data_IF_992355543134
#
_entry.id   IF_992355543134
#
_cell.length_a   1.000
_cell.length_b   1.000
_cell.length_c   1.000
_cell.angle_alpha   90.00
_cell.angle_beta   90.00
_cell.angle_gamma   90.00
#
_symmetry.space_group_name_H-M   'P 1'
#
loop_
_entity.id
_entity.type
_entity.pdbx_description
1 polymer ?
#
# COMPACT_ATOMS: atom_id res chain seq x y z
N UNK A 1 -13.07 -24.42 -0.89
CA UNK A 1 -13.04 -24.12 -1.92
C UNK A 1 -14.67 -24.66 -2.21
N UNK A 2 -14.20 -26.59 -2.70
CA UNK A 2 -15.16 -26.84 -3.28
C UNK A 2 -16.80 -27.00 -2.53
N UNK A 3 -16.80 -26.82 -0.94
CA UNK A 3 -18.05 -27.09 -0.62
C UNK A 3 -18.94 -25.81 -0.77
N UNK A 4 -18.27 -24.98 -1.18
CA UNK A 4 -18.73 -23.41 -1.36
C UNK A 4 -19.17 -23.44 -2.61
N UNK A 5 -18.58 -23.93 -3.59
CA UNK A 5 -18.82 -24.25 -5.36
C UNK A 5 -19.89 -25.25 -5.29
N UNK A 6 -19.55 -25.93 -4.93
CA UNK A 6 -21.05 -27.18 -4.52
C UNK A 6 -22.63 -26.91 -4.52
N UNK A 7 -22.57 -25.81 -3.41
CA UNK A 7 -23.56 -24.98 -3.42
C UNK A 7 -23.97 -23.93 -3.98
N UNK A 8 -22.90 -22.91 -4.68
CA UNK A 8 -23.73 -22.33 -5.84
C UNK A 8 -24.01 -22.84 -7.19
N UNK A 9 -23.26 -23.64 -7.68
CA UNK A 9 -23.35 -24.02 -9.05
C UNK A 9 -23.83 -25.40 -9.43
N UNK A 10 -23.86 -25.99 -8.33
CA UNK A 10 -24.22 -27.45 -8.29
C UNK A 10 -23.32 -28.45 -8.38
N UNK A 11 -23.65 -29.79 -7.92
CA UNK A 11 -23.15 -31.00 -8.17
C UNK A 11 -22.40 -31.33 -9.41
N UNK A 12 -23.34 -31.39 -10.28
CA UNK A 12 -23.26 -32.18 -11.92
C UNK A 12 -21.83 -30.74 -12.70
N UNK A 13 -22.07 -29.37 -12.07
CA UNK A 13 -20.97 -28.36 -12.74
C UNK A 13 -19.42 -28.75 -12.05
N UNK A 14 -19.84 -28.64 -10.79
CA UNK A 14 -18.60 -28.82 -10.41
C UNK A 14 -17.74 -30.37 -10.21
N UNK A 15 -18.46 -31.42 -10.63
CA UNK A 15 -17.82 -32.54 -11.00
C UNK A 15 -17.36 -32.47 -12.22
N UNK A 16 -17.56 -31.84 -13.28
CA UNK A 16 -17.05 -31.23 -14.71
C UNK A 16 -16.12 -30.14 -14.88
N UNK A 17 -15.74 -29.50 -14.06
CA UNK A 17 -15.01 -28.50 -13.98
C UNK A 17 -13.52 -29.44 -12.47
N UNK A 18 -14.09 -30.05 -11.89
CA UNK A 18 -13.22 -30.88 -11.59
C UNK A 18 -12.42 -31.86 -11.92
N UNK A 19 -13.18 -32.60 -12.97
CA UNK A 19 -13.05 -33.68 -13.42
C UNK A 19 -11.88 -33.07 -14.81
N UNK A 20 -12.61 -31.40 -15.34
CA UNK A 20 -11.44 -30.99 -16.72
C UNK A 20 -10.12 -30.84 -16.02
N UNK A 21 -10.34 -30.01 -15.08
CA UNK A 21 -8.56 -29.31 -14.66
C UNK A 21 -7.81 -30.60 -13.60
N UNK A 22 -8.26 -31.57 -13.84
CA UNK A 22 -7.67 -32.78 -12.99
C UNK A 22 -6.83 -33.29 -14.97
N UNK A 23 -7.68 -33.89 -15.47
CA UNK A 23 -7.45 -34.00 -16.77
C UNK A 23 -6.47 -33.27 -17.37
N UNK A 24 -6.55 -31.88 -17.22
CA UNK A 24 -5.23 -31.15 -17.98
C UNK A 24 -3.84 -30.86 -17.19
N UNK A 25 -3.97 -30.60 -15.48
CA UNK A 25 -3.17 -31.07 -15.12
C UNK A 25 -2.27 -32.17 -14.87
N UNK A 26 -2.87 -32.96 -15.17
CA UNK A 26 -2.55 -34.55 -14.97
C UNK A 26 -1.69 -34.78 -16.67
N UNK A 27 -2.47 -34.28 -17.56
CA UNK A 27 -2.04 -34.17 -19.08
C UNK A 27 -0.77 -33.56 -19.18
N UNK A 28 -0.74 -32.57 -19.06
CA UNK A 28 0.30 -31.82 -18.44
C UNK A 28 1.75 -32.28 -18.02
N UNK A 29 1.15 -32.70 -16.73
CA UNK A 29 2.40 -33.60 -16.68
C UNK A 29 3.27 -34.66 -17.13
N UNK A 30 2.09 -34.88 -17.63
CA UNK A 30 2.54 -36.92 -18.09
C UNK A 30 3.55 -36.80 -19.79
N UNK A 31 2.92 -34.69 -20.31
CA UNK A 31 3.36 -34.27 -21.69
C UNK A 31 5.05 -33.90 -21.06
N UNK A 32 4.95 -32.98 -20.14
CA UNK A 32 6.45 -32.66 -19.72
C UNK A 32 7.60 -33.96 -19.63
N UNK A 33 6.99 -34.79 -18.48
CA UNK A 33 7.98 -35.94 -18.23
C UNK A 33 8.43 -36.69 -20.20
N UNK A 34 7.13 -36.70 -20.63
CA UNK A 34 7.69 -37.36 -22.13
C UNK A 34 8.45 -36.44 -22.75
N UNK A 35 8.31 -35.03 -22.83
CA UNK A 35 9.69 -34.30 -23.32
C UNK A 35 10.37 -34.15 -22.61
N UNK A 36 10.54 -34.08 -21.25
CA UNK A 36 12.50 -34.07 -21.15
C UNK A 36 12.81 -35.39 -21.13
N UNK A 37 12.28 -36.44 -21.33
CA UNK A 37 12.53 -38.12 -21.22
C UNK A 37 12.55 -38.11 -22.97
N UNK A 38 12.22 -37.54 -23.76
CA UNK A 38 12.79 -37.24 -25.18
C UNK A 38 13.90 -36.45 -25.16
N UNK A 39 14.34 -35.67 -25.06
CA UNK A 39 15.10 -34.86 -24.78
C UNK A 39 16.70 -35.23 -23.95
N UNK A 40 16.59 -36.19 -23.32
CA UNK A 40 17.53 -36.44 -22.34
C UNK A 40 18.00 -35.92 -21.50
N UNK A 41 17.44 -34.46 -21.30
CA UNK A 41 18.10 -33.26 -20.41
C UNK A 41 18.31 -33.66 -18.99
N UNK A 42 17.67 -34.83 -18.36
CA UNK A 42 17.81 -35.08 -16.77
C UNK A 42 19.26 -35.44 -16.34
N UNK A 43 20.12 -35.04 -15.84
CA UNK A 43 20.88 -35.10 -15.20
C UNK A 43 21.28 -36.44 -14.36
N UNK A 44 21.53 -37.67 -14.35
CA UNK A 44 21.21 -38.86 -13.69
C UNK A 44 21.94 -38.47 -12.29
N UNK A 45 23.28 -37.32 -12.51
CA UNK A 45 23.77 -37.61 -11.26
C UNK A 45 23.08 -36.67 -10.17
N UNK A 46 22.50 -37.21 -9.21
CA UNK A 46 21.95 -36.81 -8.14
C UNK A 46 22.98 -36.14 -7.41
N UNK A 47 23.06 -34.83 -6.87
CA UNK A 47 24.13 -34.67 -5.88
C UNK A 47 23.44 -35.26 -4.46
N UNK A 48 23.85 -35.62 -3.76
CA UNK A 48 23.39 -36.66 -2.72
C UNK A 48 23.54 -35.44 -1.41
N UNK A 49 23.88 -34.04 -1.51
CA UNK A 49 24.13 -33.31 -0.45
C UNK A 49 23.21 -32.02 -1.26
N UNK A 50 21.81 -31.68 -1.15
CA UNK A 50 21.16 -30.44 -1.92
C UNK A 50 21.00 -29.61 -0.47
N UNK A 51 21.33 -29.83 0.56
CA UNK A 51 21.21 -29.25 1.96
C UNK A 51 22.11 -29.50 2.43
N UNK A 52 23.35 -28.25 2.61
CA UNK A 52 24.51 -28.03 3.25
C UNK A 52 24.09 -27.98 4.68
N UNK A 53 24.31 -29.03 5.86
CA UNK A 53 23.84 -28.84 6.89
C UNK A 53 24.49 -27.67 8.15
N UNK A 54 25.83 -27.37 7.45
CA UNK A 54 26.46 -26.41 7.77
C UNK A 54 25.81 -24.66 7.36
N UNK A 55 25.84 -23.89 7.83
CA UNK A 55 26.13 -22.16 7.30
C UNK A 55 27.42 -22.06 6.24
N UNK A 56 27.53 -22.69 4.97
CA UNK A 56 28.82 -22.25 4.53
C UNK A 56 29.05 -21.04 3.79
N UNK A 57 29.65 -20.42 3.84
CA UNK A 57 29.92 -18.63 2.90
C UNK A 57 30.48 -18.80 1.71
N UNK A 58 29.45 -19.11 0.87
CA UNK A 58 29.03 -19.67 -0.19
C UNK A 58 28.55 -17.93 -1.18
N UNK A 59 28.38 -18.46 -2.45
CA UNK A 59 27.94 -16.84 -3.12
C UNK A 59 26.51 -17.19 -3.39
N UNK A 60 25.73 -17.98 -2.96
CA UNK A 60 24.41 -17.38 -2.35
C UNK A 60 24.35 -16.64 -1.00
N UNK A 61 24.82 -17.13 -0.06
CA UNK A 61 25.21 -16.42 1.51
C UNK A 61 25.50 -14.91 0.82
N UNK A 62 26.60 -14.62 0.01
CA UNK A 62 26.83 -13.16 -0.15
C UNK A 62 26.08 -12.52 -1.21
N UNK A 63 24.97 -13.25 -2.20
CA UNK A 63 24.05 -12.68 -2.96
C UNK A 63 22.60 -12.22 -2.13
N UNK A 64 22.51 -13.15 -0.95
CA UNK A 64 21.70 -12.60 0.22
C UNK A 64 21.44 -11.78 1.18
N UNK A 65 22.91 -11.60 1.32
CA UNK A 65 23.50 -10.24 2.11
C UNK A 65 23.29 -9.38 1.38
N UNK A 66 23.86 -9.14 0.15
CA UNK A 66 23.77 -8.01 -0.80
C UNK A 66 22.14 -7.41 -0.82
N UNK A 67 21.18 -8.80 -1.32
CA UNK A 67 19.36 -8.80 -1.53
C UNK A 67 19.27 -7.47 0.29
N UNK A 68 19.59 -8.42 0.90
CA UNK A 68 18.87 -7.99 2.10
C UNK A 68 19.65 -6.41 2.61
N UNK A 69 20.89 -5.80 2.02
CA UNK A 69 21.13 -4.34 2.08
C UNK A 69 20.56 -3.44 1.26
N UNK A 70 20.21 -3.97 0.26
CA UNK A 70 19.41 -3.20 -1.19
C UNK A 70 18.12 -3.11 -0.31
N UNK A 71 17.41 -4.34 -0.06
CA UNK A 71 16.40 -4.39 1.02
C UNK A 71 15.90 -3.18 1.85
N UNK A 72 17.12 -2.95 2.81
CA UNK A 72 17.07 -2.65 3.57
C UNK A 72 17.56 -0.53 3.73
N UNK A 73 18.14 -0.77 2.49
CA UNK A 73 18.18 0.32 1.87
C UNK A 73 17.03 0.94 1.45
N UNK A 74 16.26 0.33 0.30
CA UNK A 74 15.28 1.06 -0.19
C UNK A 74 14.18 0.96 1.04
N UNK A 75 14.12 0.02 2.06
CA UNK A 75 12.59 0.20 2.83
C UNK A 75 13.31 1.52 3.82
N UNK A 76 14.68 1.70 4.17
CA UNK A 76 15.29 3.09 4.54
C UNK A 76 14.45 4.17 3.81
N UNK A 77 14.73 4.50 2.99
CA UNK A 77 14.41 5.24 1.83
C UNK A 77 12.98 5.09 1.93
N UNK A 78 12.41 4.41 1.56
CA UNK A 78 10.76 4.85 2.22
C UNK A 78 10.36 4.88 3.30
N UNK A 79 10.92 4.84 4.36
CA UNK A 79 10.65 5.03 5.73
C UNK A 79 10.84 6.63 5.89
N UNK A 80 11.96 7.18 5.64
CA UNK A 80 12.62 8.35 5.54
C UNK A 80 11.16 9.09 4.94
N UNK A 81 11.13 8.80 3.57
CA UNK A 81 9.66 9.18 2.81
C UNK A 81 8.91 9.20 3.73
N UNK A 82 7.94 8.26 4.51
CA UNK A 82 6.98 8.04 5.35
C UNK A 82 6.87 8.90 6.52
N UNK A 83 8.05 9.07 7.44
CA UNK A 83 8.21 9.43 8.52
C UNK A 83 8.15 11.76 8.33
N UNK A 84 8.88 11.47 6.91
CA UNK A 84 9.07 13.16 6.33
C UNK A 84 7.27 13.31 6.28
N UNK A 85 6.57 12.58 6.10
CA UNK A 85 5.05 12.34 5.41
C UNK A 85 3.99 12.59 6.51
N UNK A 86 4.76 11.80 7.96
CA UNK A 86 3.96 11.90 9.46
C UNK A 86 3.71 13.68 10.20
N UNK A 87 4.52 14.63 9.62
CA UNK A 87 4.52 15.35 9.65
C UNK A 87 3.75 16.68 8.82
N UNK A 88 3.19 15.88 7.84
CA UNK A 88 1.84 15.86 6.98
C UNK A 88 1.21 16.82 7.41
N UNK A 89 0.51 18.09 7.37
CA UNK A 89 -0.68 18.40 7.90
C UNK A 89 -1.68 18.08 6.80
N UNK A 90 -2.74 17.22 7.81
CA UNK A 90 -4.00 17.03 7.11
C UNK A 90 -4.69 18.33 6.86
N UNK A 91 -5.82 17.55 5.69
CA UNK A 91 -6.66 18.57 5.88
C UNK A 91 -8.23 17.72 5.11
N UNK A 92 -9.23 18.12 5.83
CA UNK A 92 -10.50 17.40 4.96
C UNK A 92 -10.77 17.84 3.74
N UNK A 93 -11.59 16.69 2.83
CA UNK A 93 -11.52 17.14 1.86
C UNK A 93 -13.03 17.36 1.84
N UNK A 94 -13.84 18.62 1.34
CA UNK A 94 -14.73 19.32 1.36
C UNK A 94 -16.02 18.84 0.97
N UNK A 95 -15.62 17.60 0.16
CA UNK A 95 -16.95 17.05 -1.02
C UNK A 95 -17.04 15.35 -0.22
N UNK A 96 -16.69 14.73 -0.04
CA UNK A 96 -16.49 13.74 0.75
C UNK A 96 -16.25 13.48 2.44
N UNK A 97 -15.69 14.79 3.17
CA UNK A 97 -15.18 14.25 4.16
C UNK A 97 -13.98 13.71 4.57
N UNK A 98 -13.24 13.22 3.53
CA UNK A 98 -11.90 11.86 3.86
C UNK A 98 -11.20 12.86 4.34
N UNK A 99 -10.26 12.43 5.54
CA UNK A 99 -9.17 13.28 5.28
C UNK A 99 -7.88 13.13 4.63
N UNK A 100 -7.43 14.03 3.86
CA UNK A 100 -6.42 13.88 2.96
C UNK A 100 -4.91 14.61 3.46
N UNK A 101 -3.88 14.24 2.84
CA UNK A 101 -2.59 14.46 3.25
C UNK A 101 -2.18 15.88 2.40
N UNK A 102 -2.04 16.64 2.76
CA UNK A 102 -1.80 18.04 2.14
C UNK A 102 -0.65 17.87 0.91
N UNK A 103 0.50 16.69 1.55
CA UNK A 103 1.48 16.73 0.77
C UNK A 103 1.36 15.81 -0.29
N UNK A 104 0.75 14.73 0.25
CA UNK A 104 0.23 13.78 -1.09
C UNK A 104 -0.54 13.89 -1.61
N UNK A 105 -1.81 14.93 -1.63
CA UNK A 105 -3.49 14.99 -2.31
C UNK A 105 -3.28 14.99 -3.81
N UNK A 106 -3.77 14.09 -3.97
CA UNK A 106 -3.60 13.68 -5.26
C UNK A 106 -4.31 14.63 -6.38
N UNK A 107 -5.17 15.28 -6.19
CA UNK A 107 -5.94 16.38 -7.32
C UNK A 107 -5.95 18.03 -5.59
N UNK A 108 -5.88 18.96 -6.59
CA UNK A 108 -6.07 19.94 -5.85
C UNK A 108 -6.86 20.85 -6.48
N UNK A 109 -7.65 21.94 -5.93
CA UNK A 109 -8.90 23.36 -6.86
C UNK A 109 -8.63 24.36 -5.77
N UNK A 110 -8.39 25.37 -6.13
CA UNK A 110 -8.62 26.78 -5.65
C UNK A 110 -9.64 27.24 -5.78
N UNK A 111 -10.68 28.20 -4.85
CA UNK A 111 -11.59 28.64 -5.02
C UNK A 111 -12.12 29.44 -3.86
N UNK A 112 -12.00 31.24 -3.99
CA UNK A 112 -11.97 32.29 -3.51
C UNK A 112 -10.85 32.51 -2.74
N UNK A 113 -10.10 32.36 -3.86
CA UNK A 113 -8.07 33.00 -3.52
C UNK A 113 -7.60 31.26 -2.29
N UNK A 114 -8.64 30.61 -1.82
CA UNK A 114 -7.88 29.46 -0.68
C UNK A 114 -7.64 28.02 -1.86
N UNK A 115 -6.35 27.57 -1.88
CA UNK A 115 -6.25 26.35 -2.20
C UNK A 115 -6.97 24.82 -1.28
N UNK A 116 -7.62 24.14 -2.24
CA UNK A 116 -8.45 23.06 -1.39
C UNK A 116 -7.89 21.75 -1.82
N UNK A 117 -7.72 20.90 -1.16
CA UNK A 117 -6.99 19.44 -1.45
C UNK A 117 -8.04 18.26 -1.44
N UNK A 118 -8.19 17.30 -2.44
CA UNK A 118 -9.31 16.60 -2.23
C UNK A 118 -8.59 15.15 -3.08
N UNK A 119 -9.50 13.93 -2.16
CA UNK A 119 -8.84 12.82 -1.75
C UNK A 119 -8.72 12.37 -3.58
N UNK A 120 -9.32 13.06 -4.47
CA UNK A 120 -9.49 12.14 -5.52
C UNK A 120 -9.94 12.67 -6.94
N UNK A 121 -9.44 12.84 -8.64
CA UNK A 121 -10.00 13.79 -9.13
C UNK A 121 -10.83 13.75 -9.89
N UNK A 122 -11.90 12.90 -9.45
CA UNK A 122 -13.50 12.88 -9.08
C UNK A 122 -14.28 13.86 -8.03
N UNK A 123 -12.94 14.18 -6.76
CA UNK A 123 -13.67 14.86 -5.69
C UNK A 123 -13.44 16.26 -5.90
N UNK A 124 -12.23 16.51 -6.91
CA UNK A 124 -12.25 17.94 -7.92
C UNK A 124 -13.03 18.16 -8.08
N UNK A 125 -13.26 17.71 -9.78
CA UNK A 125 -14.34 17.74 -10.44
C UNK A 125 -15.46 18.19 -10.09
N UNK A 126 -16.00 17.66 -8.93
CA UNK A 126 -17.64 17.89 -8.40
C UNK A 126 -17.39 19.02 -7.39
N UNK A 127 -16.26 19.55 -7.16
CA UNK A 127 -15.87 21.03 -5.86
C UNK A 127 -16.05 21.65 -7.63
N UNK A 128 -15.52 21.61 -8.30
CA UNK A 128 -14.98 22.47 -9.39
C UNK A 128 -16.35 23.09 -10.27
N UNK A 129 -17.29 21.80 -9.78
CA UNK A 129 -18.21 22.04 -11.04
C UNK A 129 -19.34 23.12 -10.06
N UNK A 130 -19.71 22.63 -8.48
CA UNK A 130 -20.45 23.43 -7.83
C UNK A 130 -19.75 23.48 -6.29
N UNK A 131 -18.55 24.73 -6.38
CA UNK A 131 -18.43 25.10 -4.77
C UNK A 131 -18.98 25.28 -3.86
N UNK A 132 -20.53 26.42 -4.06
CA UNK A 132 -20.65 26.99 -3.49
C UNK A 132 -21.82 26.11 -2.85
N UNK A 133 -22.11 25.09 -3.26
CA UNK A 133 -23.24 23.62 -2.34
C UNK A 133 -22.50 23.39 -1.18
N UNK A 134 -21.12 23.12 -1.91
CA UNK A 134 -20.16 22.45 -0.55
C UNK A 134 -19.98 23.36 0.81
N UNK A 135 -20.39 25.20 0.19
CA UNK A 135 -19.83 25.67 1.63
C UNK A 135 -20.90 26.21 2.06
N UNK A 136 -22.55 25.70 1.58
CA UNK A 136 -24.09 26.30 1.82
C UNK A 136 -23.97 25.18 3.02
N UNK A 137 -23.48 24.22 3.17
CA UNK A 137 -23.47 23.10 4.93
C UNK A 137 -21.95 23.39 5.14
N UNK A 138 -22.45 24.67 6.51
CA UNK A 138 -21.32 25.12 7.01
C UNK A 138 -20.48 24.45 7.41
N UNK A 139 -18.78 24.77 7.61
CA UNK A 139 -17.56 24.12 7.57
C UNK A 139 -17.54 23.16 9.06
N UNK A 140 -17.82 21.88 8.84
CA UNK A 140 -17.08 21.18 10.05
C UNK A 140 -15.78 21.08 10.20
N UNK A 141 -15.41 22.04 11.21
CA UNK A 141 -13.56 22.01 11.27
C UNK A 141 -13.06 23.19 11.04
N UNK A 142 -13.50 24.50 10.84
CA UNK A 142 -12.43 25.95 10.81
C UNK A 142 -12.57 25.92 12.26
N UNK A 143 -11.55 25.30 13.01
CA UNK A 143 -10.33 25.92 13.91
C UNK A 143 -9.67 26.75 13.51
N UNK A 144 -9.62 27.93 13.76
CA UNK A 144 -8.41 29.03 13.11
C UNK A 144 -7.09 28.46 13.50
N UNK A 145 -6.13 28.47 13.49
CA UNK A 145 -5.01 28.02 14.38
C UNK A 145 -4.90 29.26 15.30
N UNK A 146 -5.35 28.85 16.55
CA UNK A 146 -5.13 29.90 17.73
C UNK A 146 -3.67 30.06 17.58
N UNK A 147 -3.45 31.46 18.16
CA UNK A 147 -2.30 32.00 18.38
C UNK A 147 -1.07 31.21 18.84
N UNK A 148 -0.24 30.89 18.30
CA UNK A 148 1.32 29.82 18.99
C UNK A 148 1.38 30.30 20.52
N UNK A 149 1.03 29.25 21.26
CA UNK A 149 0.79 29.34 22.83
C UNK A 149 2.71 29.45 23.25
N UNK A 150 3.13 30.68 23.64
CA UNK A 150 4.80 30.95 23.69
C UNK A 150 5.10 30.00 24.85
N UNK A 151 6.03 29.47 25.30
CA UNK A 151 6.56 28.64 26.38
C UNK A 151 7.31 30.08 27.37
N UNK A 152 6.80 30.17 28.60
CA UNK A 152 7.63 31.17 29.53
C UNK A 152 9.35 30.54 29.98
N UNK A 153 10.19 31.50 29.41
CA UNK A 153 12.04 30.85 29.50
C UNK A 153 12.47 30.57 30.84
N UNK A 154 11.76 31.34 31.67
CA UNK A 154 11.78 30.57 33.49
C UNK A 154 11.18 29.54 34.27
N UNK A 155 9.84 29.42 33.76
CA UNK A 155 9.46 27.86 34.37
C UNK A 155 8.80 27.22 33.22
N UNK A 156 9.09 27.20 32.25
CA UNK A 156 8.66 26.42 30.71
C UNK A 156 6.65 26.69 30.85
N UNK A 157 5.85 26.99 31.64
CA UNK A 157 4.46 27.02 32.05
C UNK A 157 3.88 27.45 30.54
N UNK A 158 2.94 27.67 29.33
CA UNK A 158 1.96 27.75 28.36
C UNK A 158 1.80 28.72 28.86
N UNK A 159 1.98 30.26 28.06
CA UNK A 159 1.19 31.46 28.84
C UNK A 159 0.84 31.97 27.13
N UNK A 160 -0.86 32.68 27.53
CA UNK A 160 -1.29 33.38 26.26
C UNK A 160 -0.78 35.04 26.37
N UNK A 161 -0.39 35.70 25.18
CA UNK A 161 0.58 36.84 24.89
C UNK A 161 -0.44 37.92 25.47
N UNK A 162 -1.65 37.36 25.14
CA UNK A 162 -2.50 38.79 25.75
C UNK A 162 -2.85 39.24 27.05
N UNK A 163 -1.78 38.38 28.02
CA UNK A 163 -2.26 38.12 29.42
C UNK A 163 -0.58 38.43 30.31
N UNK A 164 0.03 38.46 29.60
CA UNK A 164 1.74 38.80 29.75
C UNK A 164 1.72 40.21 30.18
N UNK A 165 1.79 40.50 31.37
CA UNK A 165 2.01 41.85 32.12
C UNK A 165 3.42 41.62 32.95
#
# INVERSE_FOLDING_TARGET
LLLIYRKFYGTRLTLRMLGSFWLVMSTAGLVTEVVFSWFHILPTTRPTVIVSNAFAWNYTTWLDIVALVLLAAAFWESHRRRVSNEQGQFTTDPVCGMQVDIAMAPATATFAGRRYYSCSDRCRERFVADPTHFFASGPVGMTQPEPATALDPVCGMTVKPENAA
#
